data_IF_081679474243
#
_entry.id   IF_081679474243
#
_cell.length_a   1.000
_cell.length_b   1.000
_cell.length_c   1.000
_cell.angle_alpha   90.00
_cell.angle_beta   90.00
_cell.angle_gamma   90.00
#
_symmetry.space_group_name_H-M   'P 1'
#
loop_
_entity.id
_entity.type
_entity.pdbx_description
1 polymer ?
#
# COMPACT_ATOMS: atom_id res chain seq x y z
N UNK A 1 40.00 17.38 -75.13
CA UNK A 1 39.27 16.32 -73.72
C UNK A 1 39.50 16.41 -72.30
N UNK A 2 38.79 16.92 -72.12
CA UNK A 2 37.72 17.36 -70.79
C UNK A 2 37.42 15.97 -70.36
N UNK A 3 37.65 15.87 -69.14
CA UNK A 3 36.98 15.08 -68.02
C UNK A 3 37.17 15.55 -66.85
N UNK A 4 36.21 15.96 -66.52
CA UNK A 4 35.12 15.25 -65.13
C UNK A 4 36.45 15.90 -63.44
N UNK A 5 36.61 17.12 -63.05
CA UNK A 5 35.25 17.91 -62.41
C UNK A 5 34.60 16.65 -61.23
N UNK A 6 35.47 16.49 -60.03
CA UNK A 6 34.68 16.16 -58.84
C UNK A 6 34.84 17.20 -57.56
N UNK A 7 34.24 18.14 -57.81
CA UNK A 7 34.04 18.54 -56.28
C UNK A 7 33.36 18.28 -55.68
N UNK A 8 33.18 17.44 -54.53
CA UNK A 8 32.65 16.40 -53.52
C UNK A 8 33.06 17.41 -52.20
N UNK A 9 31.78 18.29 -52.42
CA UNK A 9 31.02 18.86 -51.10
C UNK A 9 31.87 18.19 -50.07
N UNK A 10 32.96 19.08 -49.19
CA UNK A 10 32.87 19.51 -47.62
C UNK A 10 31.62 20.39 -47.17
N UNK A 11 30.67 19.59 -46.78
CA UNK A 11 29.37 20.11 -46.21
C UNK A 11 28.60 19.19 -45.54
N UNK A 12 29.57 18.70 -44.43
CA UNK A 12 28.20 17.69 -43.51
C UNK A 12 29.04 17.75 -42.09
N UNK A 13 29.21 19.08 -41.54
CA UNK A 13 29.54 19.49 -40.64
C UNK A 13 28.80 20.67 -39.69
N UNK A 14 27.38 20.42 -39.66
CA UNK A 14 26.48 21.46 -39.09
C UNK A 14 25.07 20.45 -38.46
N UNK A 15 25.23 19.79 -37.93
CA UNK A 15 23.82 18.64 -36.92
C UNK A 15 24.43 18.84 -35.79
N UNK A 16 25.63 19.41 -34.98
CA UNK A 16 25.62 19.74 -33.94
C UNK A 16 25.40 20.84 -33.03
N UNK A 17 23.61 20.92 -33.01
CA UNK A 17 22.80 21.66 -31.94
C UNK A 17 20.83 21.68 -31.80
N UNK A 18 21.15 20.67 -30.50
CA UNK A 18 19.87 21.45 -29.86
C UNK A 18 18.89 20.74 -29.48
N UNK A 19 18.88 19.92 -28.11
CA UNK A 19 17.70 20.47 -27.11
C UNK A 19 17.76 19.00 -26.68
N UNK A 20 18.33 18.50 -25.73
CA UNK A 20 17.84 17.03 -24.37
C UNK A 20 18.45 17.37 -23.53
N UNK A 21 18.98 17.83 -22.56
CA UNK A 21 19.58 18.03 -20.99
C UNK A 21 18.57 16.66 -20.33
N UNK A 22 19.45 15.06 -20.64
CA UNK A 22 19.05 14.00 -19.78
C UNK A 22 19.86 14.12 -18.95
N UNK A 23 19.05 14.66 -17.82
CA UNK A 23 20.13 14.51 -16.29
C UNK A 23 21.03 12.82 -16.20
N UNK A 24 22.00 12.63 -16.34
CA UNK A 24 22.29 11.12 -15.69
C UNK A 24 21.09 10.61 -14.92
N UNK A 25 21.27 9.13 -14.90
CA UNK A 25 20.34 8.77 -13.76
C UNK A 25 21.08 8.66 -12.94
N UNK A 26 20.80 9.24 -11.65
CA UNK A 26 20.97 9.19 -10.84
C UNK A 26 20.10 8.11 -9.94
N UNK A 27 21.27 7.01 -9.46
CA UNK A 27 20.88 5.62 -8.88
C UNK A 27 19.71 5.46 -7.86
N UNK A 28 18.53 5.84 -8.08
CA UNK A 28 17.06 6.22 -7.73
C UNK A 28 16.28 5.14 -8.32
N UNK A 29 16.48 3.98 -7.94
CA UNK A 29 14.97 3.58 -8.71
C UNK A 29 13.47 3.83 -8.26
N UNK A 30 13.17 3.71 -9.38
CA UNK A 30 11.33 4.10 -9.25
C UNK A 30 10.85 4.00 -7.79
N UNK A 31 10.81 4.84 -6.92
CA UNK A 31 10.03 4.70 -5.39
C UNK A 31 8.37 4.17 -6.09
N UNK A 32 7.85 3.34 -5.20
CA UNK A 32 6.26 3.20 -4.63
C UNK A 32 6.23 3.66 -3.61
N UNK A 33 4.87 4.57 -3.20
CA UNK A 33 4.85 5.07 -2.21
C UNK A 33 3.23 4.55 -1.77
N UNK A 34 2.98 3.47 -0.52
CA UNK A 34 2.24 3.49 -0.11
C UNK A 34 1.41 4.55 0.75
N UNK A 35 0.32 5.12 0.47
CA UNK A 35 -0.05 6.40 1.18
C UNK A 35 -0.91 6.52 2.05
N UNK A 36 -1.42 5.24 2.50
CA UNK A 36 -1.86 4.70 3.83
C UNK A 36 -1.82 3.55 3.80
N UNK A 37 -2.31 2.94 4.71
CA UNK A 37 -2.85 0.88 5.05
C UNK A 37 -3.38 0.79 4.37
N UNK A 38 -3.67 -0.43 3.55
CA UNK A 38 -4.51 -0.89 2.64
C UNK A 38 -5.53 -1.75 3.15
N UNK A 39 -5.81 -2.41 4.63
CA UNK A 39 -6.75 -2.93 5.86
C UNK A 39 -6.92 -1.66 6.32
N UNK A 40 -8.56 -0.75 6.18
CA UNK A 40 -8.90 0.33 7.01
C UNK A 40 -10.30 -0.60 8.03
N UNK A 41 -9.49 -0.22 9.31
CA UNK A 41 -10.52 -1.24 10.48
C UNK A 41 -11.45 0.25 10.65
N UNK A 42 -12.55 0.69 10.57
CA UNK A 42 -13.37 2.15 10.94
C UNK A 42 -14.06 2.10 12.04
N UNK A 43 -14.78 0.76 12.21
CA UNK A 43 -15.83 0.67 13.61
C UNK A 43 -15.44 -1.05 13.77
N UNK A 44 -15.90 -1.15 14.98
CA UNK A 44 -16.40 -2.48 15.46
C UNK A 44 -17.53 -2.17 16.22
N UNK A 45 -18.89 -2.63 15.91
CA UNK A 45 -19.81 -2.43 16.74
C UNK A 45 -20.19 -3.47 17.51
N UNK A 46 -21.10 -3.42 18.24
CA UNK A 46 -21.97 -4.61 19.46
C UNK A 46 -22.90 -5.18 18.44
N UNK A 47 -22.95 -6.49 18.48
CA UNK A 47 -24.34 -7.12 17.84
C UNK A 47 -25.18 -7.17 18.92
N UNK A 48 -26.36 -6.56 18.55
CA UNK A 48 -27.88 -6.37 18.86
C UNK A 48 -27.66 -5.25 19.74
N UNK A 49 -26.68 -4.32 19.97
CA UNK A 49 -26.76 -3.03 20.80
C UNK A 49 -26.42 -1.94 19.95
N UNK A 50 -26.34 -0.90 20.31
CA UNK A 50 -26.06 1.08 19.65
C UNK A 50 -24.67 1.20 20.28
N UNK A 51 -23.60 0.33 20.76
CA UNK A 51 -22.61 0.34 21.29
C UNK A 51 -21.47 0.22 20.51
N UNK A 52 -20.48 0.49 20.29
CA UNK A 52 -19.14 0.57 19.51
C UNK A 52 -18.23 0.32 20.76
N UNK A 53 -17.02 -0.65 20.16
CA UNK A 53 -15.67 -1.10 20.51
C UNK A 53 -14.48 0.31 20.22
N UNK A 54 -13.88 0.63 21.02
CA UNK A 54 -12.95 1.79 20.66
C UNK A 54 -11.49 1.14 20.70
N UNK A 55 -11.00 -0.33 21.00
CA UNK A 55 -10.15 -0.75 21.52
C UNK A 55 -10.24 -2.37 21.16
N UNK A 56 -9.67 -2.86 19.95
CA UNK A 56 -9.59 -4.45 19.72
C UNK A 56 -7.92 -4.66 19.99
N UNK A 57 -7.77 -6.34 19.92
CA UNK A 57 -6.53 -6.71 19.77
C UNK A 57 -6.74 -7.69 18.62
N UNK A 58 -5.79 -7.29 17.35
CA UNK A 58 -5.68 -8.40 16.08
C UNK A 58 -4.49 -8.65 16.42
N UNK A 59 -4.54 -9.95 16.48
CA UNK A 59 -3.81 -11.59 15.88
C UNK A 59 -4.24 -12.31 15.19
N UNK A 60 -3.05 -13.63 14.60
CA UNK A 60 -3.27 -14.24 13.72
C UNK A 60 -3.76 -13.92 11.96
N UNK A 61 -3.24 -12.89 12.27
CA UNK A 61 -2.97 -12.32 10.58
C UNK A 61 -2.63 -13.61 10.07
N UNK A 62 -3.62 -13.17 8.72
CA UNK A 62 -3.35 -13.93 7.49
C UNK A 62 -3.36 -13.75 5.88
N UNK A 63 -2.33 -13.56 5.26
CA UNK A 63 -2.70 -12.78 3.85
C UNK A 63 -2.58 -14.18 2.88
N UNK A 64 -3.80 -14.07 2.09
CA UNK A 64 -4.21 -15.42 0.95
C UNK A 64 -4.31 -16.66 1.60
N UNK A 65 -4.26 -16.97 3.10
CA UNK A 65 -4.78 -18.16 3.38
C UNK A 65 -3.00 -18.40 4.56
N UNK A 66 -2.07 -17.75 4.32
CA UNK A 66 -0.86 -17.79 4.72
C UNK A 66 -0.54 -16.93 5.93
N UNK A 67 0.40 -17.64 7.22
CA UNK A 67 0.30 -16.50 8.28
C UNK A 67 1.19 -15.59 7.87
N UNK A 68 1.20 -14.29 8.31
CA UNK A 68 2.14 -12.99 8.14
C UNK A 68 2.71 -12.72 9.55
N UNK A 69 3.68 -12.26 9.73
CA UNK A 69 4.13 -11.92 10.90
C UNK A 69 3.76 -9.91 10.38
N UNK A 70 3.76 -9.70 12.22
CA UNK A 70 3.41 -8.45 12.06
C UNK A 70 4.54 -7.16 11.89
N UNK A 71 5.66 -7.68 11.74
CA UNK A 71 6.94 -6.91 11.33
C UNK A 71 6.82 -6.94 10.23
N UNK A 72 6.07 -7.23 8.87
CA UNK A 72 5.78 -8.08 7.19
C UNK A 72 4.62 -7.18 6.80
N UNK A 73 3.61 -6.42 8.28
CA UNK A 73 3.01 -5.07 7.86
C UNK A 73 3.29 -3.68 7.88
N UNK A 74 4.21 -3.82 6.96
CA UNK A 74 4.90 -1.95 6.89
C UNK A 74 4.48 -0.74 7.02
N UNK A 75 3.15 -0.84 6.59
CA UNK A 75 2.44 0.50 6.72
C UNK A 75 0.84 0.51 7.84
N UNK A 76 0.99 0.59 8.94
CA UNK A 76 -0.01 0.90 9.94
C UNK A 76 -0.08 2.62 10.45
N UNK A 77 -1.48 2.57 10.80
CA UNK A 77 -2.03 3.64 11.66
C UNK A 77 -2.78 2.85 12.77
N UNK A 78 -2.72 3.81 13.53
CA UNK A 78 -3.89 3.71 14.89
C UNK A 78 -3.40 2.46 15.56
N UNK A 79 -2.22 1.62 15.18
CA UNK A 79 -1.36 0.16 15.40
C UNK A 79 -0.48 0.41 16.68
N UNK A 80 -0.53 0.20 17.65
CA UNK A 80 0.33 -0.40 19.10
C UNK A 80 0.92 -1.80 18.64
N UNK A 81 2.25 -2.52 18.79
CA UNK A 81 2.46 -3.49 18.59
C UNK A 81 2.94 -3.92 20.24
N UNK A 82 2.19 -5.37 20.32
CA UNK A 82 2.61 -5.53 22.03
C UNK A 82 2.94 -7.05 21.88
N UNK A 83 3.26 -7.76 23.36
CA UNK A 83 3.45 -9.49 23.25
C UNK A 83 2.21 -9.90 22.63
N UNK A 84 0.84 -9.74 23.05
CA UNK A 84 -0.19 -9.93 22.75
C UNK A 84 -0.83 -9.84 20.95
N UNK A 85 0.00 -9.15 20.47
CA UNK A 85 -0.66 -9.00 19.23
C UNK A 85 -1.03 -7.27 18.59
N UNK A 86 -1.12 -6.74 18.22
CA UNK A 86 -1.76 -5.47 17.80
C UNK A 86 -3.00 -4.91 18.16
N UNK A 87 -2.49 -3.95 19.07
CA UNK A 87 -3.98 -3.06 19.92
C UNK A 87 -3.80 -2.26 18.51
N UNK A 88 -5.25 -2.31 17.97
CA UNK A 88 -5.65 -1.28 17.21
C UNK A 88 -7.09 -0.32 18.18
N UNK A 89 -6.57 1.18 17.80
CA UNK A 89 -7.05 1.83 18.81
C UNK A 89 -8.33 2.64 17.77
N UNK A 90 -9.61 2.31 17.35
CA UNK A 90 -10.52 2.46 16.45
C UNK A 90 -10.46 4.03 16.42
N UNK A 91 -10.58 4.72 14.60
CA UNK A 91 -10.01 3.47 13.64
C UNK A 91 -8.59 3.54 13.26
N UNK A 92 -8.39 2.65 12.75
CA UNK A 92 -7.05 1.75 12.87
C UNK A 92 -6.58 1.19 11.29
N UNK A 93 -5.76 1.02 10.90
CA UNK A 93 -5.60 0.47 9.60
C UNK A 93 -3.72 -0.12 9.93
N UNK A 94 -3.67 -1.31 8.54
CA UNK A 94 -2.82 -2.18 8.18
C UNK A 94 -2.36 -2.96 7.03
N UNK A 95 -1.11 -3.14 6.86
CA UNK A 95 -0.95 -3.83 5.54
C UNK A 95 -0.64 -2.63 4.15
N UNK A 96 0.27 -2.99 3.25
CA UNK A 96 0.15 -2.45 2.07
C UNK A 96 0.17 -3.16 1.12
N UNK A 97 -0.60 -5.06 0.87
CA UNK A 97 -0.13 -5.73 -0.06
C UNK A 97 -1.41 -5.81 -0.58
N UNK A 98 -2.17 -6.32 -1.89
CA UNK A 98 -3.22 -6.12 -1.84
C UNK A 98 -3.39 -7.83 -1.97
N UNK A 99 -4.53 -8.32 -1.62
CA UNK A 99 -4.30 -9.73 -1.47
C UNK A 99 -5.59 -10.06 -0.57
N UNK A 100 -6.27 -11.31 0.14
CA UNK A 100 -7.33 -11.67 1.17
C UNK A 100 -6.31 -11.64 2.33
N UNK A 101 -7.14 -10.68 3.79
CA UNK A 101 -6.85 -10.69 4.81
C UNK A 101 -7.96 -11.10 5.68
N UNK A 102 -7.34 -12.38 6.18
CA UNK A 102 -8.07 -13.04 7.73
C UNK A 102 -7.23 -12.69 8.68
N UNK A 103 -8.13 -11.60 9.61
CA UNK A 103 -7.79 -11.03 11.03
C UNK A 103 -8.81 -11.56 12.14
N UNK A 104 -7.91 -11.90 13.10
CA UNK A 104 -8.60 -12.52 14.73
C UNK A 104 -8.91 -10.92 14.93
N UNK A 105 -9.93 -10.61 15.72
CA UNK A 105 -10.49 -9.97 16.54
C UNK A 105 -10.68 -10.26 17.72
N UNK A 106 -9.93 -9.78 18.94
CA UNK A 106 -10.26 -9.95 20.32
C UNK A 106 -10.87 -8.59 21.37
N UNK A 107 -11.44 -8.64 22.66
CA UNK A 107 -11.93 -7.44 23.01
C UNK A 107 -11.88 -7.87 24.03
N UNK A 108 -11.95 -7.64 25.64
CA UNK A 108 -12.40 -7.69 26.98
C UNK A 108 -14.16 -7.82 26.55
N UNK A 109 -14.27 -8.96 27.18
CA UNK A 109 -15.81 -8.70 27.41
C UNK A 109 -16.49 -9.11 26.46
N UNK A 110 -16.13 -9.51 25.36
CA UNK A 110 -16.64 -10.06 23.80
C UNK A 110 -15.36 -11.41 23.55
N UNK A 111 -16.90 -11.99 22.62
CA UNK A 111 -16.58 -13.18 22.05
C UNK A 111 -14.92 -13.02 20.71
N UNK A 112 -14.47 -14.38 20.61
CA UNK A 112 -13.48 -13.59 19.21
C UNK A 112 -13.66 -13.97 17.92
N UNK A 113 -13.67 -12.60 16.58
CA UNK A 113 -14.43 -12.65 15.96
C UNK A 113 -13.36 -12.34 14.70
N UNK A 114 -13.34 -13.83 13.65
CA UNK A 114 -12.77 -13.44 12.32
C UNK A 114 -13.08 -12.65 11.64
N UNK A 115 -12.40 -11.80 10.83
CA UNK A 115 -12.80 -10.62 9.79
C UNK A 115 -12.21 -11.20 8.36
N UNK A 116 -12.58 -11.29 7.55
CA UNK A 116 -12.46 -11.82 6.18
C UNK A 116 -12.47 -10.81 5.24
N UNK A 117 -11.26 -9.98 4.38
CA UNK A 117 -11.83 -9.10 3.53
C UNK A 117 -10.48 -9.11 2.40
N UNK A 118 -11.09 -9.22 1.06
CA UNK A 118 -10.18 -8.67 -0.16
C UNK A 118 -9.93 -7.53 0.01
N UNK A 119 -8.57 -6.69 0.12
CA UNK A 119 -8.28 -5.58 0.21
C UNK A 119 -7.55 -5.51 -0.87
N UNK A 120 -7.71 -4.35 -1.48
CA UNK A 120 -7.22 -3.41 -2.35
C UNK A 120 -6.92 -2.25 -2.63
N UNK A 121 -5.91 -1.51 -3.56
CA UNK A 121 -6.08 -0.26 -3.50
C UNK A 121 -7.16 0.63 -4.38
N UNK A 122 -8.09 1.56 -4.05
CA UNK A 122 -9.06 1.72 -5.04
C UNK A 122 -8.25 3.10 -6.58
N UNK A 123 -6.81 3.45 -6.08
CA UNK A 123 -6.56 4.68 -6.43
C UNK A 123 -5.17 4.59 -6.85
N UNK A 124 -4.21 3.99 -8.14
CA UNK A 124 -2.99 3.88 -8.56
C UNK A 124 -2.75 5.44 -8.92
N UNK A 125 -1.54 5.99 -9.11
CA UNK A 125 -0.55 6.93 -9.56
C UNK A 125 0.45 6.91 -10.12
N UNK A 126 -0.07 6.17 -11.46
CA UNK A 126 1.92 5.97 -12.07
C UNK A 126 2.94 6.99 -12.51
N UNK A 127 3.98 7.27 -12.23
CA UNK A 127 5.40 8.03 -12.13
C UNK A 127 6.19 7.22 -11.87
N UNK A 128 7.38 8.74 -11.76
CA UNK A 128 8.52 8.00 -10.29
C UNK A 128 8.55 9.64 -9.88
N UNK A 129 8.15 9.65 -8.03
CA UNK A 129 7.81 7.93 -8.05
C UNK A 129 6.06 7.88 -8.62
N UNK A 130 5.62 7.00 -8.54
CA UNK A 130 4.51 6.18 -8.06
C UNK A 130 3.59 5.94 -7.35
N UNK A 131 2.29 5.92 -6.73
CA UNK A 131 1.60 5.86 -5.63
C UNK A 131 0.17 5.17 -5.70
N UNK A 132 -0.17 4.51 -4.59
CA UNK A 132 -1.49 3.80 -4.19
C UNK A 132 -2.08 4.47 -3.15
N UNK A 133 -3.12 4.61 -3.13
CA UNK A 133 -4.19 5.45 -2.27
C UNK A 133 -5.34 4.67 -2.32
N UNK A 134 -6.60 4.93 -1.30
CA UNK A 134 -7.42 4.57 -1.08
C UNK A 134 -7.87 2.76 -1.04
N UNK A 135 -7.44 2.66 0.33
CA UNK A 135 -7.23 1.34 1.09
C UNK A 135 -8.53 1.09 1.45
N UNK A 136 -8.82 -0.17 1.49
CA UNK A 136 -10.19 -1.07 1.42
C UNK A 136 -11.01 -0.98 3.03
N UNK A 137 -12.13 -0.26 3.16
CA UNK A 137 -12.97 0.01 4.59
C UNK A 137 -13.56 -1.12 5.05
N UNK A 138 -13.21 -1.51 6.12
CA UNK A 138 -13.63 -2.88 6.93
C UNK A 138 -14.97 -2.40 8.06
N UNK A 139 -15.77 -2.75 8.29
CA UNK A 139 -16.78 -2.73 9.93
C UNK A 139 -16.91 -3.95 9.95
N UNK A 140 -16.66 -4.56 11.36
CA UNK A 140 -16.74 -5.20 12.10
C UNK A 140 -18.13 -5.77 13.22
N UNK A 141 -18.48 -6.85 13.62
CA UNK A 141 -19.60 -6.77 14.27
C UNK A 141 -19.04 -8.24 15.68
N UNK A 142 -18.83 -7.54 17.09
CA UNK A 142 -18.35 -8.43 18.04
C UNK A 142 -19.49 -8.70 19.09
N UNK A 143 -19.55 -10.47 19.39
CA UNK A 143 -20.59 -10.82 20.31
C UNK A 143 -20.09 -10.16 21.82
N UNK A 144 -21.10 -9.76 22.66
CA UNK A 144 -20.52 -9.99 24.13
C UNK A 144 -20.96 -11.29 24.61
N UNK A 145 -19.58 -11.49 25.57
CA UNK A 145 -19.67 -12.74 26.06
C UNK A 145 -20.84 -13.13 27.42
#
# INVERSE_FOLDING_TARGET
MRTRTALLAVALLALQACGGGGREPTDGGCLNLYLEPIVLLDRVSVEGETGTISRVVIADVQLDGQPVSLQQIAVSSGIEETAQGLVCNLPCGLGNTEGTYTLQLTASGFAPRAVTVTARYAVFQGGCPSSNDGGTHVSAVMKRL
#
